data_IF_576129092969
#
_entry.id   IF_576129092969
#
_cell.length_a   1.000
_cell.length_b   1.000
_cell.length_c   1.000
_cell.angle_alpha   90.00
_cell.angle_beta   90.00
_cell.angle_gamma   90.00
#
_symmetry.space_group_name_H-M   'P 1'
#
loop_
_entity.id
_entity.type
_entity.pdbx_description
1 polymer ?
#
# COMPACT_ATOMS: atom_id res chain seq x y z
N UNK A 1 1.31 3.87 -5.62
CA UNK A 1 2.66 3.80 -4.47
C UNK A 1 3.39 2.37 -4.80
N UNK A 2 2.53 1.34 -4.32
CA UNK A 2 3.16 -0.14 -4.20
C UNK A 2 3.09 -0.37 -5.75
N UNK A 3 2.48 -0.36 -6.73
CA UNK A 3 3.15 -0.20 -8.05
C UNK A 3 4.25 0.28 -8.72
N UNK A 4 4.16 1.40 -8.30
CA UNK A 4 5.76 2.28 -8.58
C UNK A 4 6.70 1.50 -7.75
N UNK A 5 6.99 1.25 -6.55
CA UNK A 5 8.02 0.44 -5.98
C UNK A 5 8.14 -0.75 -6.49
N UNK A 6 7.46 -1.77 -6.84
CA UNK A 6 7.82 -2.87 -7.77
C UNK A 6 8.36 -2.58 -9.38
N UNK A 7 8.08 -1.10 -9.79
CA UNK A 7 8.34 -1.33 -11.21
C UNK A 7 9.53 0.40 -11.06
N UNK A 8 10.03 0.13 -9.67
CA UNK A 8 11.03 1.31 -9.49
C UNK A 8 12.45 1.45 -10.55
N UNK A 9 12.69 0.15 -11.39
CA UNK A 9 13.42 0.27 -12.20
C UNK A 9 12.81 1.42 -13.31
N UNK A 10 12.30 1.75 -13.71
CA UNK A 10 11.48 2.68 -14.84
C UNK A 10 11.31 4.31 -13.79
N UNK A 11 10.69 3.33 -12.59
CA UNK A 11 9.90 4.60 -12.04
C UNK A 11 10.57 5.60 -10.26
N UNK A 12 11.56 6.61 -11.14
CA UNK A 12 12.63 6.71 -10.38
C UNK A 12 11.87 7.62 -9.10
N UNK A 13 10.60 8.63 -9.63
CA UNK A 13 10.24 9.47 -8.91
C UNK A 13 8.48 9.64 -8.89
N UNK A 14 7.96 9.68 -7.90
CA UNK A 14 6.58 9.87 -7.73
C UNK A 14 5.92 11.18 -6.82
N UNK A 15 5.11 12.20 -6.63
CA UNK A 15 4.51 12.85 -6.50
C UNK A 15 3.03 13.10 -6.00
N UNK A 16 2.51 12.80 -4.50
CA UNK A 16 0.88 13.14 -4.81
C UNK A 16 0.91 14.57 -5.21
N UNK A 17 -0.51 14.87 -5.82
CA UNK A 17 -0.82 16.14 -6.02
C UNK A 17 -2.37 16.40 -5.83
N UNK A 18 -2.99 17.70 -5.29
CA UNK A 18 -2.31 18.61 -4.77
C UNK A 18 -1.80 18.51 -3.48
N UNK A 19 -0.96 18.76 -2.47
CA UNK A 19 -0.22 19.16 -1.22
C UNK A 19 -1.44 19.62 -0.03
N UNK A 20 -1.76 20.70 -0.51
CA UNK A 20 -2.05 21.78 0.72
C UNK A 20 -3.36 21.71 -0.12
N UNK A 21 -4.54 21.72 1.23
CA UNK A 21 -5.87 22.57 0.88
C UNK A 21 -6.54 23.54 1.90
N UNK A 22 -7.04 25.45 1.60
CA UNK A 22 -7.44 25.61 2.15
C UNK A 22 -9.11 25.37 2.58
N UNK A 23 -9.53 24.76 3.50
CA UNK A 23 -11.05 24.48 3.70
C UNK A 23 -12.35 25.47 3.39
N UNK A 24 -11.35 26.32 3.49
CA UNK A 24 -12.74 27.55 2.82
C UNK A 24 -12.75 28.10 1.64
N UNK A 25 -11.72 27.52 0.79
CA UNK A 25 -11.79 27.87 -0.66
C UNK A 25 -11.83 26.39 -1.47
N UNK A 26 -11.87 25.09 -1.26
CA UNK A 26 -11.69 24.01 -1.77
C UNK A 26 -12.09 23.90 -3.38
N UNK A 27 -10.90 23.43 -4.37
CA UNK A 27 -10.89 23.46 -5.72
C UNK A 27 -11.44 22.05 -6.02
N UNK A 28 -10.31 20.95 -5.30
CA UNK A 28 -10.39 19.77 -5.34
C UNK A 28 -10.87 18.87 -3.84
N UNK A 29 -10.87 17.61 -4.28
CA UNK A 29 -11.71 16.67 -3.32
C UNK A 29 -10.62 16.30 -2.63
N UNK A 30 -9.83 16.02 -3.09
CA UNK A 30 -8.39 15.45 -3.10
C UNK A 30 -7.26 16.22 -2.67
N UNK A 31 -6.43 16.04 -1.42
CA UNK A 31 -5.11 16.85 -1.09
C UNK A 31 -4.11 15.81 0.02
N UNK A 32 -2.93 16.53 0.54
CA UNK A 32 -2.82 15.24 2.12
C UNK A 32 -2.54 16.22 3.27
N UNK A 33 -2.61 17.58 3.25
CA UNK A 33 -2.96 18.74 4.05
C UNK A 33 -3.91 19.34 4.14
N UNK A 34 -4.86 19.82 4.84
CA UNK A 34 -6.21 20.52 5.22
C UNK A 34 -5.91 21.53 6.42
N UNK A 35 -6.15 22.32 5.90
CA UNK A 35 -5.46 24.37 6.45
C UNK A 35 -6.78 24.78 6.45
N UNK A 36 -7.10 25.79 8.06
CA UNK A 36 -7.64 26.68 7.81
C UNK A 36 -6.52 28.04 8.39
N UNK A 37 -7.17 29.41 8.96
CA UNK A 37 -6.64 30.16 9.59
C UNK A 37 -5.54 29.79 11.01
N UNK A 38 -5.91 28.78 11.83
CA UNK A 38 -5.73 28.39 12.90
C UNK A 38 -5.26 26.85 13.00
N UNK A 39 -5.75 26.21 12.18
CA UNK A 39 -5.68 25.16 12.56
C UNK A 39 -5.27 23.73 11.37
N UNK A 40 -4.56 22.96 11.45
CA UNK A 40 -4.37 21.77 10.15
C UNK A 40 -5.03 20.57 10.76
N UNK A 41 -5.22 19.43 9.65
CA UNK A 41 -5.61 18.32 10.09
C UNK A 41 -4.90 17.45 9.02
N UNK A 42 -5.00 15.79 8.10
CA UNK A 42 -4.17 15.40 7.27
C UNK A 42 -5.21 14.42 6.93
N UNK A 43 -5.92 14.18 5.59
CA UNK A 43 -6.41 13.06 4.98
C UNK A 43 -5.45 11.84 5.19
N UNK A 44 -6.16 10.64 4.87
CA UNK A 44 -5.53 9.01 4.78
C UNK A 44 -4.40 9.02 4.02
N UNK A 45 -4.67 10.03 2.94
CA UNK A 45 -3.61 9.64 1.66
C UNK A 45 -2.50 10.25 2.64
N UNK A 46 -2.21 11.35 3.35
CA UNK A 46 -0.89 11.85 3.51
C UNK A 46 -0.01 10.50 4.70
N UNK A 47 -0.98 9.65 5.64
CA UNK A 47 -0.83 8.72 5.99
C UNK A 47 0.03 7.55 5.36
N UNK A 48 -1.09 7.33 4.02
CA UNK A 48 -0.23 6.30 3.14
C UNK A 48 1.05 6.53 3.00
N UNK A 49 1.21 8.28 2.20
CA UNK A 49 2.71 8.59 1.90
C UNK A 49 3.63 8.40 2.97
N UNK A 50 3.77 8.65 4.33
CA UNK A 50 4.35 8.36 5.24
C UNK A 50 4.85 6.96 5.51
N UNK A 51 3.44 6.33 5.80
CA UNK A 51 4.69 5.08 6.02
C UNK A 51 5.03 4.10 4.72
N UNK A 52 4.53 4.50 3.61
CA UNK A 52 5.06 4.07 2.63
C UNK A 52 6.52 4.73 2.43
N UNK A 53 6.63 5.48 2.50
CA UNK A 53 8.04 6.57 3.08
C UNK A 53 8.83 6.01 3.86
N UNK A 54 8.13 5.62 4.92
CA UNK A 54 9.37 5.05 6.07
C UNK A 54 9.66 3.86 6.21
N UNK A 55 9.24 2.88 4.93
CA UNK A 55 9.11 1.59 4.98
C UNK A 55 10.06 1.35 3.64
N UNK A 56 11.01 2.10 3.07
CA UNK A 56 11.39 1.96 1.81
C UNK A 56 12.86 0.93 1.74
N UNK A 57 13.10 -0.03 1.21
CA UNK A 57 14.25 -0.75 0.89
C UNK A 57 14.73 -0.59 -0.09
N UNK A 58 16.48 -1.11 -0.22
CA UNK A 58 17.36 -0.40 -1.01
C UNK A 58 16.89 -1.43 -2.61
N UNK A 59 16.26 -2.93 -2.09
CA UNK A 59 16.28 -3.62 -3.38
C UNK A 59 14.50 -4.01 -3.04
N UNK A 60 13.85 -3.93 -3.99
CA UNK A 60 12.36 -4.96 -4.25
C UNK A 60 12.71 -6.14 -4.65
N UNK A 61 11.90 -7.09 -3.70
CA UNK A 61 12.24 -8.69 -3.81
C UNK A 61 11.09 -9.15 -4.53
N UNK A 62 11.37 -10.14 -5.27
CA UNK A 62 10.52 -10.57 -6.10
C UNK A 62 9.35 -11.53 -5.08
N UNK A 63 8.05 -11.29 -5.75
CA UNK A 63 7.17 -11.82 -4.63
C UNK A 63 5.94 -12.24 -6.04
N UNK A 64 5.61 -13.61 -4.83
CA UNK A 64 4.36 -14.30 -6.25
C UNK A 64 3.45 -13.83 -5.35
N UNK A 65 2.14 -13.60 -5.22
CA UNK A 65 0.52 -13.38 -4.95
C UNK A 65 -0.15 -15.06 -5.39
N UNK A 66 -0.54 -15.46 -4.90
CA UNK A 66 -1.21 -16.70 -4.83
C UNK A 66 -2.85 -16.08 -4.80
N UNK A 67 -3.53 -16.42 -6.10
CA UNK A 67 -5.04 -15.98 -6.58
C UNK A 67 -5.65 -16.34 -4.96
N UNK A 68 -6.73 -15.59 -4.76
CA UNK A 68 -7.42 -14.39 -5.49
C UNK A 68 -6.59 -13.35 -5.56
N UNK A 69 -6.14 -12.09 -6.10
CA UNK A 69 -5.78 -10.73 -6.11
C UNK A 69 -6.01 -10.16 -7.67
N UNK A 70 -5.99 -9.59 -7.20
CA UNK A 70 -6.45 -8.32 -9.19
C UNK A 70 -5.55 -8.81 -9.72
N UNK A 71 -5.85 -9.78 -10.78
CA UNK A 71 -5.04 -9.95 -12.04
C UNK A 71 -5.39 -8.65 -13.16
N UNK A 72 -4.02 -8.11 -13.65
CA UNK A 72 -4.30 -7.02 -14.37
C UNK A 72 -4.35 -7.65 -15.71
N UNK A 73 -5.52 -6.89 -16.50
CA UNK A 73 -5.87 -6.95 -17.69
C UNK A 73 -5.20 -8.22 -18.97
N UNK A 74 -5.30 -8.58 -19.44
CA UNK A 74 -4.96 -9.23 -20.51
C UNK A 74 -3.71 -8.15 -21.58
N UNK A 75 -2.68 -8.64 -21.99
CA UNK A 75 -1.74 -7.41 -22.54
C UNK A 75 -2.51 -7.40 -23.74
N UNK A 76 -2.50 -5.43 -23.99
CA UNK A 76 -2.65 -4.86 -25.35
C UNK A 76 -1.58 -5.61 -26.34
N UNK A 77 -1.81 -5.98 -27.44
CA UNK A 77 -0.90 -6.43 -28.42
C UNK A 77 -1.09 -4.98 -29.16
N UNK A 78 0.34 -4.77 -29.53
CA UNK A 78 0.44 -3.31 -30.31
C UNK A 78 0.00 -3.87 -31.63
N UNK A 79 -1.07 -2.88 -32.03
CA UNK A 79 -1.55 -2.58 -33.27
C UNK A 79 -0.44 -1.81 -34.14
N UNK A 80 0.12 -1.63 -34.65
CA UNK A 80 0.78 -1.01 -35.36
C UNK A 80 0.00 -0.27 -36.38
N UNK A 81 -0.20 1.36 -36.26
CA UNK A 81 -0.82 1.87 -36.77
C UNK A 81 -1.48 3.45 -36.10
N UNK A 82 -0.81 4.43 -36.21
CA UNK A 82 -1.06 5.81 -36.01
C UNK A 82 -2.15 6.19 -36.68
N UNK A 83 -3.82 6.03 -36.16
CA UNK A 83 -4.83 6.86 -36.84
C UNK A 83 -5.25 7.98 -35.66
N UNK A 84 -5.71 9.21 -35.88
CA UNK A 84 -5.49 9.93 -35.78
C UNK A 84 -6.91 10.11 -34.44
N UNK A 85 -7.82 9.23 -34.29
CA UNK A 85 -9.11 9.19 -33.78
C UNK A 85 -8.85 8.77 -32.21
N UNK A 86 -9.55 9.39 -31.86
CA UNK A 86 -9.10 9.03 -29.98
C UNK A 86 -9.39 7.47 -29.59
N UNK A 87 -8.03 7.19 -29.16
CA UNK A 87 -7.09 5.64 -28.69
C UNK A 87 -8.40 4.97 -28.13
N UNK A 88 -8.88 3.62 -28.75
CA UNK A 88 -10.09 3.25 -27.79
C UNK A 88 -9.56 2.74 -26.41
N UNK A 89 -9.88 3.45 -25.33
CA UNK A 89 -9.54 3.09 -23.97
C UNK A 89 -9.92 1.24 -24.02
N UNK A 90 -9.46 0.52 -23.65
CA UNK A 90 -9.59 -0.34 -22.60
C UNK A 90 -10.57 -0.61 -21.69
N UNK A 91 -11.88 -1.10 -22.40
CA UNK A 91 -12.97 -1.82 -21.27
C UNK A 91 -12.59 -2.93 -20.42
N UNK A 92 -12.50 -3.01 -19.50
CA UNK A 92 -12.03 -4.16 -18.69
C UNK A 92 -13.37 -4.73 -18.51
N UNK A 93 -13.40 -6.00 -19.11
CA UNK A 93 -14.96 -6.34 -19.28
C UNK A 93 -15.25 -7.95 -17.83
N UNK A 94 -14.46 -8.20 -17.63
CA UNK A 94 -14.38 -9.42 -16.46
C UNK A 94 -14.85 -8.08 -15.22
N UNK A 95 -15.77 -8.37 -14.28
CA UNK A 95 -16.09 -8.15 -12.96
C UNK A 95 -15.01 -8.18 -11.83
N UNK A 96 -14.15 -7.49 -11.49
CA UNK A 96 -13.08 -7.14 -10.66
C UNK A 96 -13.22 -8.62 -9.25
N UNK A 97 -12.49 -9.25 -9.59
CA UNK A 97 -12.65 -10.24 -8.16
C UNK A 97 -12.81 -9.78 -6.91
N UNK A 98 -13.44 -10.33 -6.49
CA UNK A 98 -14.38 -9.97 -4.88
C UNK A 98 -12.84 -9.84 -3.59
N UNK A 99 -12.08 -9.96 -4.30
CA UNK A 99 -11.05 -10.28 -3.43
C UNK A 99 -9.23 -9.39 -3.48
N UNK A 100 -9.99 -8.32 -3.80
CA UNK A 100 -9.04 -7.20 -4.35
C UNK A 100 -7.43 -6.95 -3.19
N UNK A 101 -6.49 -8.03 -3.02
CA UNK A 101 -5.25 -7.18 -2.16
C UNK A 101 -4.34 -6.99 -3.17
N UNK A 102 -3.11 -6.33 -2.35
CA UNK A 102 -1.91 -6.19 -2.98
C UNK A 102 -0.78 -6.24 -2.36
N UNK A 103 0.11 -6.97 -2.31
CA UNK A 103 1.67 -6.68 -1.72
C UNK A 103 2.45 -6.39 -2.37
N UNK A 104 4.06 -5.72 -1.99
CA UNK A 104 5.18 -5.40 -2.28
C UNK A 104 5.97 -5.97 -0.90
N UNK A 105 6.99 -6.38 -1.42
CA UNK A 105 8.56 -6.53 -0.43
C UNK A 105 9.43 -6.12 -0.50
N UNK A 106 10.66 -5.04 -0.21
CA UNK A 106 11.63 -4.43 -0.36
C UNK A 106 12.69 -4.71 1.10
N UNK A 107 13.76 -5.09 0.46
CA UNK A 107 14.94 -5.23 2.00
C UNK A 107 15.93 -3.92 1.70
N UNK A 108 16.41 -3.78 2.66
CA UNK A 108 17.52 -3.19 3.66
C UNK A 108 18.27 -4.30 3.80
N UNK A 109 19.61 -4.79 2.90
CA UNK A 109 20.86 -5.77 3.32
C UNK A 109 21.45 -5.15 3.93
N UNK A 110 21.83 -3.66 4.22
CA UNK A 110 22.63 -3.51 5.47
C UNK A 110 22.13 -3.38 6.74
N UNK A 111 20.65 -3.09 6.81
CA UNK A 111 19.98 -2.60 8.28
C UNK A 111 19.80 -4.36 8.43
N UNK A 112 19.49 -5.28 7.35
CA UNK A 112 19.20 -7.08 7.31
C UNK A 112 17.57 -7.03 7.83
N UNK A 113 16.51 -5.73 7.04
CA UNK A 113 15.11 -5.82 7.34
C UNK A 113 14.54 -6.18 6.11
N UNK A 114 13.76 -7.05 6.36
CA UNK A 114 12.47 -6.77 5.34
C UNK A 114 10.95 -5.70 5.47
N UNK A 115 10.60 -5.22 4.63
CA UNK A 115 9.27 -4.47 4.74
C UNK A 115 8.54 -4.85 3.86
N UNK A 116 7.52 -5.16 4.27
CA UNK A 116 6.19 -5.70 3.76
C UNK A 116 5.52 -4.66 3.63
N UNK A 117 4.31 -4.32 2.48
CA UNK A 117 3.32 -3.46 2.62
C UNK A 117 2.08 -4.50 1.91
N UNK A 118 1.25 -4.58 2.46
CA UNK A 118 0.13 -5.03 2.37
C UNK A 118 -1.29 -4.13 1.89
N UNK A 119 -1.74 -4.19 1.14
CA UNK A 119 -3.17 -3.53 0.46
C UNK A 119 -4.58 -4.58 0.88
N UNK A 120 -5.64 -3.86 1.57
CA UNK A 120 -6.90 -4.90 1.25
C UNK A 120 -7.67 -3.67 0.75
N UNK A 121 -8.16 -4.35 -0.29
CA UNK A 121 -9.44 -3.31 -0.58
C UNK A 121 -10.78 -3.67 -0.89
N UNK A 122 -10.99 -4.60 0.27
CA UNK A 122 -11.95 -5.38 0.37
C UNK A 122 -12.43 -5.14 2.18
N UNK A 123 -14.12 -5.52 2.11
CA UNK A 123 -15.14 -5.07 3.10
C UNK A 123 -14.44 -5.91 4.42
N UNK A 124 -13.99 -7.01 3.63
CA UNK A 124 -13.35 -8.28 4.40
C UNK A 124 -12.47 -8.56 4.85
N UNK A 125 -11.96 -8.21 6.52
CA UNK A 125 -10.44 -8.97 6.59
C UNK A 125 -9.72 -9.92 6.29
N UNK A 126 -8.61 -9.84 5.40
CA UNK A 126 -8.08 -11.10 5.08
C UNK A 126 -6.80 -11.46 5.90
N UNK A 127 -6.71 -12.85 6.01
CA UNK A 127 -5.35 -13.88 6.11
C UNK A 127 -4.59 -14.24 5.30
N UNK A 128 -3.42 -13.31 5.43
CA UNK A 128 -2.14 -13.48 4.48
C UNK A 128 -1.18 -14.55 5.34
N UNK A 129 -0.81 -15.26 4.05
CA UNK A 129 0.19 -16.15 5.20
C UNK A 129 1.67 -15.76 3.73
N UNK A 130 2.42 -15.56 4.70
CA UNK A 130 3.41 -14.76 3.76
C UNK A 130 5.15 -16.26 3.86
N UNK A 131 5.10 -17.08 2.62
CA UNK A 131 6.18 -17.93 2.80
C UNK A 131 7.79 -17.37 2.61
N UNK A 132 8.48 -17.48 3.12
CA UNK A 132 9.91 -16.98 3.28
C UNK A 132 10.61 -18.12 2.83
N UNK A 133 11.85 -17.83 1.66
CA UNK A 133 12.92 -18.40 0.83
C UNK A 133 13.77 -17.56 0.42
N UNK A 134 14.22 -16.93 1.70
CA UNK A 134 15.65 -16.23 1.78
C UNK A 134 16.50 -16.92 2.46
N UNK A 135 17.72 -16.52 2.10
CA UNK A 135 18.76 -17.69 2.91
C UNK A 135 19.03 -17.08 4.36
N UNK A 136 18.78 -16.08 5.03
CA UNK A 136 18.07 -15.93 6.41
C UNK A 136 16.70 -15.98 6.47
N UNK A 137 16.31 -16.89 7.81
CA UNK A 137 15.21 -16.82 8.49
C UNK A 137 14.63 -15.51 8.87
N UNK A 138 13.63 -14.97 9.13
CA UNK A 138 12.88 -14.07 9.96
C UNK A 138 12.98 -14.68 11.32
N UNK A 139 13.60 -13.44 11.98
CA UNK A 139 14.35 -13.24 13.07
C UNK A 139 13.10 -13.07 14.08
N UNK A 140 12.56 -11.71 13.56
CA UNK A 140 11.56 -10.88 14.44
C UNK A 140 10.75 -10.01 14.15
N UNK A 141 9.72 -10.04 14.33
CA UNK A 141 9.11 -8.62 13.72
C UNK A 141 9.40 -7.52 14.47
N UNK A 142 9.97 -6.36 13.61
CA UNK A 142 10.09 -4.98 14.53
C UNK A 142 8.95 -4.06 14.77
N UNK A 143 8.50 -4.20 13.55
CA UNK A 143 7.09 -3.08 13.48
C UNK A 143 6.11 -3.60 12.85
N UNK A 144 4.70 -3.54 13.32
CA UNK A 144 3.63 -3.82 12.04
C UNK A 144 2.58 -2.81 12.52
N UNK A 145 1.88 -1.84 11.35
CA UNK A 145 1.23 -0.83 11.38
C UNK A 145 0.37 -0.85 10.56
N UNK A 146 -0.81 -0.66 11.02
CA UNK A 146 -1.95 -0.36 9.83
C UNK A 146 -2.41 0.95 10.32
N UNK A 147 -2.86 1.34 9.05
CA UNK A 147 -4.09 2.31 8.33
C UNK A 147 -5.35 1.56 7.87
N UNK A 148 -6.43 1.49 8.74
CA UNK A 148 -7.76 1.20 8.48
C UNK A 148 -8.79 1.86 9.18
N UNK A 149 -10.00 1.84 8.43
CA UNK A 149 -10.86 2.69 9.27
C UNK A 149 -12.69 1.48 9.08
N UNK A 150 -13.11 2.06 9.80
CA UNK A 150 -14.83 0.64 9.38
C UNK A 150 -15.62 1.17 8.01
N UNK A 151 -15.08 2.04 7.72
CA UNK A 151 -16.11 2.66 6.06
C UNK A 151 -14.63 2.90 5.21
N UNK A 152 -14.76 2.91 3.75
CA UNK A 152 -14.10 3.33 2.61
C UNK A 152 -14.24 5.00 2.76
N UNK A 153 -14.90 5.09 2.74
CA UNK A 153 -15.18 6.80 2.92
C UNK A 153 -15.02 7.40 4.33
N UNK A 154 -14.07 6.90 5.22
CA UNK A 154 -13.96 7.75 6.58
C UNK A 154 -12.75 8.69 6.20
N UNK A 155 -12.91 9.65 7.00
CA UNK A 155 -11.95 10.74 6.58
C UNK A 155 -11.66 11.41 7.85
N UNK A 156 -10.63 12.09 7.77
CA UNK A 156 -10.42 13.12 9.11
C UNK A 156 -10.94 14.41 8.64
N UNK A 157 -11.24 15.27 9.55
CA UNK A 157 -11.72 16.78 9.70
C UNK A 157 -11.42 17.60 10.34
N UNK A 158 -11.82 18.43 10.36
CA UNK A 158 -11.11 19.97 11.79
C UNK A 158 -11.73 19.56 13.02
N UNK A 159 -13.01 18.72 13.29
CA UNK A 159 -13.99 18.19 13.77
C UNK A 159 -13.39 16.83 14.99
N UNK A 160 -12.65 16.25 14.00
CA UNK A 160 -11.88 14.84 13.97
C UNK A 160 -10.63 14.85 13.33
N UNK A 161 -9.58 15.24 13.59
CA UNK A 161 -8.37 15.33 13.44
C UNK A 161 -7.82 14.12 12.94
N UNK A 162 -7.98 13.45 13.76
CA UNK A 162 -7.44 11.92 13.77
C UNK A 162 -8.75 10.28 13.77
N UNK A 163 -9.67 10.96 13.03
CA UNK A 163 -10.32 9.85 13.13
C UNK A 163 -9.77 8.63 11.88
N UNK A 164 -9.02 8.73 11.10
CA UNK A 164 -8.21 7.98 10.37
C UNK A 164 -6.93 7.61 11.01
N UNK A 165 -5.99 7.15 11.36
CA UNK A 165 -4.92 7.32 11.76
C UNK A 165 -4.05 6.32 11.59
N UNK A 166 -2.74 6.22 11.22
CA UNK A 166 -1.98 4.79 11.95
C UNK A 166 -1.82 4.17 13.58
N UNK A 167 -1.88 3.19 13.72
CA UNK A 167 -2.06 2.54 14.70
C UNK A 167 -0.83 0.65 14.54
N UNK A 168 -1.26 0.61 15.82
CA UNK A 168 -0.24 -0.72 15.60
C UNK A 168 -1.44 -1.74 15.60
N UNK A 169 -0.70 -2.78 14.72
CA UNK A 169 -1.62 -4.25 13.47
C UNK A 169 -1.97 -4.59 15.20
N UNK A 170 -3.59 -4.96 15.15
CA UNK A 170 -3.85 -6.17 16.30
C UNK A 170 -4.66 -7.34 15.34
N UNK A 171 -4.53 -8.79 15.68
CA UNK A 171 -2.91 -9.30 16.00
C UNK A 171 -1.92 -8.84 15.77
N UNK A 172 -0.69 -8.65 16.33
CA UNK A 172 0.42 -8.76 15.80
C UNK A 172 0.39 -10.03 14.35
N UNK A 173 1.18 -9.83 13.89
CA UNK A 173 1.79 -10.81 12.94
C UNK A 173 2.27 -11.72 13.44
N UNK A 174 2.00 -12.65 13.58
CA UNK A 174 2.71 -14.18 14.03
C UNK A 174 3.91 -15.23 12.96
N UNK A 175 5.30 -15.10 14.25
CA UNK A 175 6.18 -15.55 12.91
C UNK A 175 5.96 -16.78 12.75
N UNK A 176 6.59 -17.72 11.70
CA UNK A 176 6.45 -19.07 11.74
C UNK A 176 7.50 -19.78 11.52
N UNK A 177 8.34 -21.13 11.17
CA UNK A 177 8.86 -21.68 11.15
C UNK A 177 9.69 -21.26 9.92
N UNK A 178 8.87 -21.14 8.70
CA UNK A 178 9.17 -20.53 7.26
C UNK A 178 8.72 -19.18 6.69
N UNK A 179 8.35 -18.20 7.50
CA UNK A 179 7.04 -17.47 7.51
C UNK A 179 6.71 -16.31 8.70
N UNK A 180 5.74 -15.75 8.09
CA UNK A 180 4.35 -14.82 8.78
C UNK A 180 3.41 -15.18 8.27
N UNK A 181 2.06 -14.86 9.23
CA UNK A 181 0.51 -14.80 9.19
C UNK A 181 0.47 -13.29 9.54
N UNK A 182 -0.39 -13.04 8.50
CA UNK A 182 -0.83 -11.72 8.91
C UNK A 182 -2.25 -11.32 8.73
N UNK A 183 -2.82 -11.06 9.53
CA UNK A 183 -4.50 -10.68 9.65
C UNK A 183 -4.82 -9.09 9.18
N UNK A 184 -4.68 -8.85 8.04
CA UNK A 184 -5.55 -7.33 7.25
C UNK A 184 -6.49 -7.32 7.42
N UNK A 185 -6.83 -6.09 8.33
CA UNK A 185 -8.47 -5.41 8.38
C UNK A 185 -9.12 -5.32 6.96
N UNK A 186 -10.07 -5.23 7.16
CA UNK A 186 -11.02 -4.32 6.04
C UNK A 186 -10.20 -2.79 5.56
N UNK A 187 -10.11 -2.52 4.67
CA UNK A 187 -10.41 -1.21 3.81
C UNK A 187 -8.68 -0.93 4.43
N UNK A 188 -7.46 -1.54 4.34
CA UNK A 188 -6.52 -1.41 4.68
C UNK A 188 -5.63 -1.12 4.36
N UNK A 189 -4.34 -0.12 4.75
CA UNK A 189 -2.54 -0.38 4.38
C UNK A 189 -2.20 -0.86 5.87
N UNK A 190 -1.13 -2.10 5.01
CA UNK A 190 -0.28 -2.81 6.92
C UNK A 190 0.76 -2.99 5.96
N UNK A 191 1.80 -2.18 7.25
CA UNK A 191 2.77 -1.91 6.57
C UNK A 191 3.96 -2.75 8.07
N UNK A 192 4.51 -4.27 7.37
CA UNK A 192 5.53 -4.66 8.76
C UNK A 192 7.21 -4.79 8.26
N UNK A 193 7.32 -4.43 9.40
CA UNK A 193 9.21 -4.74 8.98
C UNK A 193 9.73 -5.50 10.08
N UNK A 194 10.38 -6.66 9.02
CA UNK A 194 10.66 -8.26 10.15
C UNK A 194 12.37 -8.15 9.83
N UNK A 195 13.08 -8.01 11.10
CA UNK A 195 13.86 -8.55 11.21
C UNK A 195 14.90 -10.03 10.56
N UNK A 196 16.19 -10.11 9.60
CA UNK A 196 16.20 -11.43 9.50
C UNK A 196 17.35 -11.96 10.73
N UNK A 197 17.79 -12.70 10.90
CA UNK A 197 18.68 -13.98 11.68
C UNK A 197 19.85 -13.53 10.97
N UNK A 198 20.88 -13.94 11.52
CA UNK A 198 22.33 -14.09 11.50
C UNK A 198 22.34 -15.25 10.72
N UNK A 199 24.12 -15.68 10.24
CA UNK A 199 23.86 -17.08 9.07
C UNK A 199 24.25 -17.99 10.45
#
# INVERSE_FOLDING_TARGET
MIGFERNADVVVASSFAPLCNNVRGTQWAYNLVNLNSSRLFVLPSYHVQTLLSSALGAHTLPATLTPPYAQGVKAFSRRRGLSSSKPPQPRLTTAPPASRWIATASMDARARLVNLKLVNYAPNARPVDVAWSGERAFARVLNATVLTAASAEAQNNLSMPDAVAPAALDPPPALGPTGLSIAMPPWSLVVVTVALGDQ
#
